data_IF_373369495644
#
_entry.id   IF_373369495644
#
_cell.length_a   1.000
_cell.length_b   1.000
_cell.length_c   1.000
_cell.angle_alpha   90.00
_cell.angle_beta   90.00
_cell.angle_gamma   90.00
#
_symmetry.space_group_name_H-M   'P 1'
#
loop_
_entity.id
_entity.type
_entity.pdbx_description
1 polymer ?
#
# COMPACT_ATOMS: atom_id res chain seq x y z
N UNK A 1 5.58 -20.22 -7.04
CA UNK A 1 4.38 -19.70 -7.47
C UNK A 1 4.24 -18.32 -8.25
N UNK A 2 4.48 -18.26 -9.23
CA UNK A 2 5.04 -16.56 -9.68
C UNK A 2 3.82 -15.50 -9.87
N UNK A 3 3.56 -14.52 -10.07
CA UNK A 3 2.81 -13.11 -9.85
C UNK A 3 1.39 -13.76 -10.85
N UNK A 4 0.58 -13.83 -10.56
CA UNK A 4 -0.65 -14.16 -11.32
C UNK A 4 -1.12 -12.54 -11.87
N UNK A 5 -1.49 -12.26 -12.78
CA UNK A 5 -2.36 -10.80 -13.57
C UNK A 5 -3.43 -11.19 -12.74
N UNK A 6 -4.05 -10.01 -11.87
CA UNK A 6 -5.50 -10.07 -11.49
C UNK A 6 -5.78 -8.86 -12.36
N UNK A 7 -7.65 -8.37 -12.40
CA UNK A 7 -7.71 -7.40 -13.01
C UNK A 7 -8.20 -6.36 -11.68
N UNK A 8 -8.04 -4.83 -12.03
CA UNK A 8 -8.18 -3.62 -11.29
C UNK A 8 -9.66 -3.75 -10.70
N UNK A 9 -10.39 -4.25 -10.11
CA UNK A 9 -11.59 -4.50 -9.00
C UNK A 9 -11.36 -5.02 -7.99
N UNK A 10 -12.46 -4.72 -6.83
CA UNK A 10 -12.47 -5.28 -5.89
C UNK A 10 -12.69 -6.26 -5.50
N UNK A 11 -11.05 -7.02 -4.69
CA UNK A 11 -11.00 -8.58 -4.23
C UNK A 11 -12.07 -9.42 -3.72
N UNK A 12 -13.14 -9.71 -3.91
CA UNK A 12 -14.42 -10.46 -2.98
C UNK A 12 -13.79 -11.27 -1.94
N UNK A 13 -12.86 -11.86 -2.17
CA UNK A 13 -12.31 -13.08 -0.97
C UNK A 13 -11.95 -12.42 0.28
N UNK A 14 -12.34 -11.92 1.31
CA UNK A 14 -11.45 -11.27 2.18
C UNK A 14 -10.09 -11.63 2.28
N UNK A 15 -10.00 -13.16 3.06
CA UNK A 15 -8.46 -13.28 2.80
C UNK A 15 -7.13 -13.10 1.95
N UNK A 16 -7.88 -12.78 0.92
CA UNK A 16 -7.00 -12.46 -0.49
C UNK A 16 -7.18 -11.08 -0.49
N UNK A 17 -8.30 -10.43 -0.07
CA UNK A 17 -8.11 -8.38 -0.36
C UNK A 17 -7.02 -8.11 1.09
N UNK A 18 -7.13 -8.86 2.28
CA UNK A 18 -6.49 -8.70 3.26
C UNK A 18 -5.11 -8.34 3.08
N UNK A 19 -4.27 -9.66 2.43
CA UNK A 19 -3.38 -10.03 1.98
C UNK A 19 -2.08 -9.32 1.22
N UNK A 20 -3.60 -8.99 -0.28
CA UNK A 20 -3.09 -8.28 -1.26
C UNK A 20 -3.13 -7.00 -0.48
N UNK A 21 -3.55 -6.16 0.68
CA UNK A 21 -3.68 -5.09 0.87
C UNK A 21 -2.28 -4.69 1.87
N UNK A 22 -2.19 -5.52 2.74
CA UNK A 22 -0.58 -5.79 3.62
C UNK A 22 0.67 -5.32 2.58
N UNK A 23 0.54 -6.30 1.54
CA UNK A 23 1.33 -6.63 0.54
C UNK A 23 1.74 -5.31 -0.60
N UNK A 24 0.66 -4.52 -1.27
CA UNK A 24 0.75 -3.02 -1.20
C UNK A 24 0.34 -2.30 -0.94
N UNK A 25 0.43 -1.92 0.44
CA UNK A 25 0.82 -1.67 1.58
C UNK A 25 2.28 -0.75 1.47
N UNK A 26 2.89 -2.29 2.07
CA UNK A 26 4.58 -2.39 1.84
C UNK A 26 5.17 -1.44 0.78
N UNK A 27 4.35 -1.96 -0.36
CA UNK A 27 5.17 -1.36 -1.55
C UNK A 27 5.24 0.11 -1.93
N UNK A 28 3.91 0.37 -1.72
CA UNK A 28 3.89 1.77 -1.96
C UNK A 28 4.41 2.39 -0.95
N UNK A 29 4.57 2.40 0.71
CA UNK A 29 4.97 3.22 1.37
C UNK A 29 6.87 3.10 1.01
N UNK A 30 7.68 1.58 0.49
CA UNK A 30 8.46 1.56 0.45
C UNK A 30 8.76 2.95 -1.14
N UNK A 31 7.55 2.94 -2.22
CA UNK A 31 8.10 4.15 -3.18
C UNK A 31 8.19 5.49 -2.47
N UNK A 32 7.05 5.61 -1.66
CA UNK A 32 6.95 6.92 -0.82
C UNK A 32 7.97 6.83 -0.08
N UNK A 33 8.72 6.60 0.17
CA UNK A 33 10.49 6.61 1.25
C UNK A 33 11.21 7.01 -0.02
N UNK A 34 11.47 6.11 -1.18
CA UNK A 34 12.59 6.19 -2.00
C UNK A 34 11.98 7.61 -2.96
N UNK A 35 10.90 7.84 -3.03
CA UNK A 35 10.46 9.28 -3.58
C UNK A 35 11.09 10.27 -2.77
N UNK A 36 10.81 10.22 -1.33
CA UNK A 36 11.18 11.48 -0.30
C UNK A 36 12.58 11.81 -0.27
N UNK A 37 13.63 10.66 -0.44
CA UNK A 37 15.24 10.78 -0.13
C UNK A 37 15.60 10.69 -1.58
N UNK A 38 15.01 10.53 -2.76
CA UNK A 38 15.78 10.47 -4.23
C UNK A 38 15.22 11.73 -4.36
N UNK A 39 14.92 12.52 -4.16
CA UNK A 39 13.81 13.89 -5.33
C UNK A 39 13.58 15.39 -4.28
N UNK A 40 13.47 14.57 -2.65
CA UNK A 40 13.70 15.55 -1.63
C UNK A 40 11.96 15.86 -1.81
N UNK A 41 11.38 15.12 -2.23
CA UNK A 41 9.68 15.33 -2.54
C UNK A 41 9.30 15.11 -0.62
N UNK A 42 8.10 16.02 -0.39
CA UNK A 42 7.34 16.18 0.20
C UNK A 42 5.99 15.15 0.22
N UNK A 43 6.03 14.19 1.00
CA UNK A 43 4.92 13.29 0.81
C UNK A 43 4.00 12.71 2.58
N UNK A 44 2.58 12.77 2.09
CA UNK A 44 2.00 12.03 3.06
C UNK A 44 0.89 11.40 2.07
N UNK A 45 1.18 10.01 2.75
CA UNK A 45 0.04 9.02 2.75
C UNK A 45 -1.03 8.40 3.57
N UNK A 46 -2.06 8.37 3.68
CA UNK A 46 -3.18 8.18 4.82
C UNK A 46 -4.07 6.73 3.76
N UNK A 47 -3.75 5.73 4.81
CA UNK A 47 -4.60 4.68 4.34
C UNK A 47 -5.79 3.80 5.83
N UNK A 48 -7.01 3.61 5.51
CA UNK A 48 -7.91 3.44 6.18
C UNK A 48 -8.07 1.85 5.46
N UNK A 49 -8.18 0.69 6.79
CA UNK A 49 -8.35 -0.53 6.12
C UNK A 49 -9.50 -1.00 6.44
N UNK A 50 -10.21 -2.44 5.98
CA UNK A 50 -11.48 -2.20 6.91
C UNK A 50 -11.97 -2.86 7.71
N UNK A 51 -10.50 -3.49 8.54
CA UNK A 51 -10.25 -3.75 10.06
C UNK A 51 -10.15 -2.31 10.90
N UNK A 52 -10.37 -1.21 10.36
CA UNK A 52 -10.15 -0.04 11.45
C UNK A 52 -9.00 0.20 11.82
N UNK A 53 -7.82 -0.38 11.04
CA UNK A 53 -6.34 -0.24 11.27
C UNK A 53 -6.42 1.51 10.78
N UNK A 54 -5.11 2.14 11.05
CA UNK A 54 -4.85 3.22 10.39
C UNK A 54 -3.45 2.95 10.04
N UNK A 55 -2.82 3.54 9.00
CA UNK A 55 -1.80 3.42 8.35
C UNK A 55 -1.23 4.76 7.83
N UNK A 56 -0.46 5.43 7.86
CA UNK A 56 0.41 6.27 7.84
C UNK A 56 1.85 6.36 7.18
N UNK A 57 1.85 7.41 6.12
CA UNK A 57 3.43 7.83 6.17
C UNK A 57 3.43 9.15 5.51
N UNK A 58 4.45 10.00 6.36
CA UNK A 58 4.36 11.42 6.29
C UNK A 58 5.91 11.44 6.39
N UNK A 59 6.55 12.43 5.43
CA UNK A 59 7.76 12.56 4.81
C UNK A 59 8.14 13.41 6.09
N UNK A 60 9.66 13.49 6.38
CA UNK A 60 9.98 14.43 7.52
C UNK A 60 10.22 15.86 7.46
#
# INVERSE_FOLDING_TARGET
>A
MGRGKIEIKKIENSTNRQVTYSKRRNGIFKKAKELTVLCDAKISLIMLSSTRKYHEYTSP
#
